data_IF_708722572066
#
_entry.id   IF_708722572066
#
_cell.length_a   1.000
_cell.length_b   1.000
_cell.length_c   1.000
_cell.angle_alpha   90.00
_cell.angle_beta   90.00
_cell.angle_gamma   90.00
#
_symmetry.space_group_name_H-M   'P 1'
#
loop_
_entity.id
_entity.type
_entity.pdbx_description
1 polymer ?
#
# COMPACT_ATOMS: atom_id res chain seq x y z
N UNK A 1 45.81 -8.48 6.44
CA UNK A 1 44.22 -8.41 6.06
C UNK A 1 43.32 -8.71 6.98
N UNK A 2 43.86 -8.21 8.61
CA UNK A 2 41.94 -8.99 9.04
C UNK A 2 41.70 -6.86 9.54
N UNK A 3 41.54 -5.75 9.04
CA UNK A 3 41.61 -4.49 9.26
C UNK A 3 40.39 -3.96 8.68
N UNK A 4 39.79 -4.46 7.49
CA UNK A 4 38.71 -3.74 6.76
C UNK A 4 37.54 -4.03 6.76
N UNK A 5 37.34 -5.10 7.81
CA UNK A 5 35.52 -5.20 8.49
C UNK A 5 34.74 -4.50 9.60
N UNK A 6 35.58 -3.73 10.07
CA UNK A 6 34.84 -3.50 11.44
C UNK A 6 34.16 -2.17 10.87
N UNK A 7 34.41 -1.79 9.86
CA UNK A 7 33.87 0.05 9.70
C UNK A 7 32.51 0.22 8.86
N UNK A 8 32.05 -0.86 8.82
CA UNK A 8 30.64 -1.25 7.84
C UNK A 8 29.44 -1.66 8.59
N UNK A 9 29.81 -1.97 10.07
CA UNK A 9 28.55 -2.23 10.33
C UNK A 9 27.69 -0.78 11.62
N UNK A 10 28.46 0.25 11.50
CA UNK A 10 28.15 1.23 12.50
C UNK A 10 27.37 2.20 11.92
N UNK A 11 27.10 2.38 10.51
CA UNK A 11 26.82 3.13 9.76
C UNK A 11 24.55 3.01 9.34
N UNK A 12 24.36 1.62 9.92
CA UNK A 12 23.26 1.03 9.44
C UNK A 12 22.64 1.34 10.62
N UNK A 13 22.87 1.92 12.39
CA UNK A 13 22.13 1.93 13.48
C UNK A 13 21.64 3.31 13.56
N UNK A 14 22.50 4.00 13.17
CA UNK A 14 22.09 5.68 13.61
C UNK A 14 21.02 6.21 12.54
N UNK A 15 20.33 5.51 11.21
CA UNK A 15 19.27 6.02 10.33
C UNK A 15 18.05 5.43 10.62
N UNK A 16 18.10 4.70 10.98
CA UNK A 16 16.18 3.75 11.77
C UNK A 16 16.17 4.68 13.07
N UNK A 17 16.43 5.16 14.03
CA UNK A 17 16.51 5.75 15.46
C UNK A 17 15.46 7.33 15.09
N UNK A 18 16.21 8.06 13.46
CA UNK A 18 15.61 9.15 13.39
C UNK A 18 14.15 9.23 12.87
N UNK A 19 13.66 7.84 12.07
CA UNK A 19 12.29 8.21 11.34
C UNK A 19 11.33 8.10 12.76
N UNK A 20 11.76 7.39 13.77
CA UNK A 20 10.89 7.15 14.51
C UNK A 20 10.34 8.27 15.44
N UNK A 21 11.41 8.92 16.27
CA UNK A 21 11.45 10.30 17.04
C UNK A 21 10.48 11.12 16.25
N UNK A 22 10.56 11.18 14.23
CA UNK A 22 9.79 11.97 13.75
C UNK A 22 8.05 11.91 13.71
N UNK A 23 7.32 10.73 13.74
CA UNK A 23 6.44 10.04 13.86
C UNK A 23 5.46 10.45 15.15
N UNK A 24 6.13 10.30 15.87
CA UNK A 24 5.66 10.35 17.49
C UNK A 24 5.52 11.69 18.06
N UNK A 25 6.26 12.61 16.96
CA UNK A 25 6.09 14.04 17.23
C UNK A 25 4.81 14.88 16.71
N UNK A 26 4.48 14.60 15.22
CA UNK A 26 3.09 14.75 14.95
C UNK A 26 2.07 14.26 15.39
N UNK A 27 1.72 13.05 16.43
CA UNK A 27 0.96 12.56 17.33
C UNK A 27 0.77 13.25 18.52
N UNK A 28 1.65 13.94 18.93
CA UNK A 28 1.02 14.38 20.24
C UNK A 28 0.82 15.85 19.79
N UNK A 29 1.27 16.71 18.84
CA UNK A 29 0.55 18.14 18.64
C UNK A 29 -1.06 17.98 18.16
N UNK A 30 -1.52 16.65 17.54
CA UNK A 30 -2.85 16.92 17.91
C UNK A 30 -3.86 16.77 18.42
N UNK A 31 -3.51 16.65 19.96
CA UNK A 31 -3.90 15.98 20.75
C UNK A 31 -4.39 17.11 21.95
N UNK A 32 -3.59 18.59 21.58
CA UNK A 32 -3.57 19.31 22.84
C UNK A 32 -4.69 20.50 21.76
N UNK A 33 -5.26 20.23 20.74
CA UNK A 33 -5.83 21.24 20.14
C UNK A 33 -7.34 20.80 20.26
N UNK A 34 -7.48 19.53 21.10
CA UNK A 34 -8.76 19.32 21.07
C UNK A 34 -10.11 19.75 22.06
N UNK A 35 -9.75 20.74 22.99
CA UNK A 35 -10.83 21.69 23.41
C UNK A 35 -11.81 22.00 23.08
N UNK A 36 -12.98 21.61 22.69
CA UNK A 36 -14.62 22.45 22.77
C UNK A 36 -15.01 22.59 21.51
N UNK A 37 -14.42 21.81 20.30
CA UNK A 37 -15.27 22.35 19.25
C UNK A 37 -16.10 20.84 18.72
N UNK A 38 -17.23 21.04 18.59
CA UNK A 38 -17.79 19.92 17.94
C UNK A 38 -17.21 19.59 16.37
N UNK A 39 -16.32 18.88 16.12
CA UNK A 39 -16.31 18.84 15.06
C UNK A 39 -17.42 18.10 14.54
N UNK A 40 -18.31 18.35 13.46
CA UNK A 40 -19.42 18.16 13.05
C UNK A 40 -18.58 16.19 12.16
N UNK A 41 -19.12 15.65 12.31
CA UNK A 41 -18.93 14.33 11.76
C UNK A 41 -18.67 14.79 10.36
N UNK A 42 -17.41 14.39 9.64
CA UNK A 42 -16.88 14.58 8.75
C UNK A 42 -18.22 13.97 7.83
N UNK A 43 -18.73 15.15 7.35
CA UNK A 43 -20.12 15.27 6.12
C UNK A 43 -18.89 14.07 4.94
N UNK A 44 -19.54 12.96 5.11
CA UNK A 44 -19.46 11.81 4.31
C UNK A 44 -19.56 12.42 2.77
N UNK A 45 -18.48 13.28 2.15
CA UNK A 45 -18.70 13.74 0.84
C UNK A 45 -17.94 11.99 0.07
N UNK A 46 -18.48 11.31 -0.71
CA UNK A 46 -18.57 10.31 -0.88
C UNK A 46 -16.87 10.50 -2.13
N UNK A 47 -15.50 10.56 -1.30
CA UNK A 47 -14.70 10.39 -1.46
C UNK A 47 -14.34 8.97 -2.55
N UNK A 48 -14.79 9.38 -4.06
CA UNK A 48 -14.47 8.40 -5.34
C UNK A 48 -12.72 7.74 -4.86
N UNK A 49 -12.78 7.06 -4.27
CA UNK A 49 -11.37 7.01 -4.03
C UNK A 49 -11.21 5.34 -3.97
N UNK A 50 -10.46 4.97 -5.15
CA UNK A 50 -10.07 3.55 -5.88
C UNK A 50 -8.57 3.20 -5.10
N UNK A 51 -8.49 2.40 -4.32
CA UNK A 51 -7.58 1.34 -3.80
C UNK A 51 -7.46 0.16 -4.28
N UNK A 52 -6.03 -0.08 -4.90
CA UNK A 52 -5.54 -1.19 -5.25
C UNK A 52 -4.66 -1.55 -4.07
N UNK A 53 -5.47 -2.43 -3.22
CA UNK A 53 -4.77 -3.12 -2.32
C UNK A 53 -4.25 -4.96 -2.57
N UNK A 54 -3.06 -5.05 -1.66
CA UNK A 54 -2.40 -6.13 -2.06
C UNK A 54 -2.01 -6.51 -0.60
N UNK A 55 -2.03 -7.92 -0.25
CA UNK A 55 -2.25 -8.93 1.07
C UNK A 55 -1.70 -10.06 0.64
N UNK A 56 -1.96 -10.81 2.07
CA UNK A 56 -1.32 -12.43 1.77
C UNK A 56 0.05 -12.91 2.57
N UNK A 57 0.72 -14.08 2.26
CA UNK A 57 1.66 -15.06 3.30
C UNK A 57 2.68 -13.45 3.68
N UNK A 58 2.73 -12.92 4.85
CA UNK A 58 4.00 -12.16 5.17
C UNK A 58 5.61 -12.84 4.43
N UNK A 59 6.21 -11.99 3.71
CA UNK A 59 7.61 -12.62 3.46
C UNK A 59 7.28 -12.51 1.71
N UNK A 60 6.10 -12.81 1.48
CA UNK A 60 5.84 -13.20 -0.59
C UNK A 60 6.40 -12.10 -1.18
N UNK A 61 7.17 -12.14 -1.74
CA UNK A 61 7.50 -11.10 -2.87
C UNK A 61 6.31 -10.78 -3.95
N UNK A 62 6.26 -9.55 -4.36
CA UNK A 62 5.36 -9.26 -5.72
C UNK A 62 6.14 -8.81 -6.55
N UNK A 63 5.67 -8.71 -7.89
CA UNK A 63 5.98 -7.07 -8.82
C UNK A 63 4.31 -7.45 -9.59
N UNK A 64 4.43 -6.33 -10.39
CA UNK A 64 3.14 -6.32 -11.44
C UNK A 64 3.08 -4.70 -11.60
N UNK A 65 1.98 -4.15 -12.62
CA UNK A 65 1.46 -3.19 -12.90
C UNK A 65 0.13 -2.71 -12.68
N UNK A 66 -0.48 -1.93 -12.52
CA UNK A 66 -1.80 -1.25 -12.48
C UNK A 66 -1.88 -0.04 -13.43
N UNK A 67 -3.13 -0.19 -14.08
CA UNK A 67 -3.65 0.55 -15.30
C UNK A 67 -4.86 1.76 -15.08
N UNK A 68 -4.38 2.75 -14.57
CA UNK A 68 -5.98 3.61 -14.67
C UNK A 68 -5.74 4.65 -15.52
N UNK A 69 -7.00 5.55 -16.11
CA UNK A 69 -7.05 6.58 -17.19
C UNK A 69 -5.89 7.98 -17.48
N UNK A 70 -5.80 7.66 -16.08
CA UNK A 70 -4.28 8.46 -16.44
C UNK A 70 -2.66 8.25 -16.80
N UNK A 71 -2.64 6.48 -16.95
CA UNK A 71 -1.62 5.56 -17.50
C UNK A 71 -0.98 4.56 -16.47
N UNK A 72 -0.38 3.79 -16.66
CA UNK A 72 0.19 2.70 -16.27
C UNK A 72 1.23 2.98 -15.01
N UNK A 73 1.39 2.41 -14.04
CA UNK A 73 2.69 2.16 -12.81
C UNK A 73 3.34 1.07 -12.34
N UNK A 74 4.32 0.77 -12.66
CA UNK A 74 4.48 0.08 -12.04
C UNK A 74 4.82 -0.67 -10.52
N UNK A 75 4.54 -1.83 -10.12
CA UNK A 75 4.70 -1.87 -8.25
C UNK A 75 5.58 -3.25 -8.21
N UNK A 76 6.14 -3.08 -6.74
CA UNK A 76 6.84 -4.41 -6.61
C UNK A 76 6.96 -4.41 -5.05
N UNK A 77 7.12 -5.47 -4.07
CA UNK A 77 7.53 -4.68 -2.88
C UNK A 77 7.47 -6.83 -2.27
N UNK A 78 7.30 -6.14 -0.60
CA UNK A 78 7.26 -7.91 0.18
C UNK A 78 6.13 -7.36 1.31
N UNK A 79 5.09 -8.48 1.09
CA UNK A 79 3.80 -8.38 1.31
C UNK A 79 4.71 -8.54 3.33
N UNK A 80 3.66 -8.03 3.95
CA UNK A 80 4.45 -7.60 5.55
C UNK A 80 2.86 -8.02 6.14
N UNK A 81 2.90 -7.87 7.44
CA UNK A 81 1.62 -8.27 8.37
C UNK A 81 0.22 -7.61 8.54
N UNK A 82 0.36 -6.23 7.58
CA UNK A 82 -0.39 -5.32 7.26
C UNK A 82 -0.70 -5.49 5.45
N UNK A 83 -1.98 -5.07 5.04
CA UNK A 83 -1.84 -5.20 3.74
C UNK A 83 -1.28 -3.77 3.32
N UNK A 84 -0.75 -3.75 2.14
CA UNK A 84 0.02 -2.76 1.34
C UNK A 84 -1.01 -1.76 0.33
N UNK A 85 -2.00 -0.87 0.47
CA UNK A 85 -2.46 0.40 -0.44
C UNK A 85 -2.24 1.40 -1.15
N UNK A 86 -2.57 1.18 -2.36
CA UNK A 86 -1.69 1.99 -3.31
C UNK A 86 -3.21 2.94 -3.77
N UNK A 87 -3.19 4.33 -3.86
CA UNK A 87 -4.36 5.05 -3.96
C UNK A 87 -4.30 5.71 -5.76
N UNK A 88 -5.30 5.11 -6.05
CA UNK A 88 -4.96 4.64 -7.82
C UNK A 88 -6.22 6.16 -8.37
N UNK A 89 -6.50 7.04 -7.08
CA UNK A 89 -7.78 7.97 -7.48
C UNK A 89 -7.23 8.83 -6.35
N UNK A 90 -7.29 10.16 -6.67
CA UNK A 90 -7.99 11.26 -5.69
C UNK A 90 -9.09 11.85 -6.05
N UNK A 91 -9.53 13.29 -5.02
CA UNK A 91 -10.61 14.06 -5.57
C UNK A 91 -10.09 14.89 -6.38
N UNK A 92 -11.18 15.00 -7.67
CA UNK A 92 -11.09 15.40 -8.60
C UNK A 92 -11.30 14.46 -10.03
N UNK A 93 -11.10 13.42 -9.74
CA UNK A 93 -11.23 12.25 -10.89
C UNK A 93 -12.62 11.75 -10.59
N UNK A 94 -13.47 12.32 -11.78
CA UNK A 94 -14.75 11.75 -11.63
C UNK A 94 -14.59 11.33 -12.75
N UNK A 95 -15.14 9.86 -12.72
CA UNK A 95 -15.45 8.84 -14.06
C UNK A 95 -13.90 8.07 -14.09
N UNK A 96 -13.38 7.47 -12.98
CA UNK A 96 -12.23 6.49 -13.04
C UNK A 96 -13.04 5.02 -13.73
N UNK A 97 -13.67 5.02 -15.16
CA UNK A 97 -14.47 3.52 -15.67
C UNK A 97 -13.55 2.51 -15.31
N UNK A 98 -12.22 2.68 -15.79
CA UNK A 98 -11.77 1.29 -15.97
C UNK A 98 -10.27 0.97 -15.00
N UNK A 99 -10.14 0.24 -14.29
CA UNK A 99 -8.88 0.20 -13.55
C UNK A 99 -8.49 -1.23 -13.61
N UNK A 100 -7.20 -1.71 -13.87
CA UNK A 100 -6.50 -2.96 -14.19
C UNK A 100 -5.30 -2.92 -13.42
N UNK A 101 -5.38 -4.37 -13.02
CA UNK A 101 -4.18 -4.83 -11.76
C UNK A 101 -3.97 -5.89 -12.49
N UNK A 102 -2.87 -5.72 -12.69
CA UNK A 102 -1.85 -7.73 -12.93
C UNK A 102 -0.79 -7.28 -12.22
N UNK A 103 -0.76 -8.57 -11.35
CA UNK A 103 0.26 -8.48 -9.70
C UNK A 103 0.95 -10.35 -10.18
N UNK A 104 2.01 -10.44 -10.07
CA UNK A 104 3.03 -11.59 -9.99
C UNK A 104 3.37 -12.13 -8.83
N UNK A 105 2.88 -12.79 -8.34
CA UNK A 105 4.10 -13.51 -7.06
C UNK A 105 5.00 -14.16 -7.61
N UNK A 106 5.86 -13.82 -6.66
CA UNK A 106 7.53 -13.97 -6.54
C UNK A 106 7.54 -15.62 -5.40
N UNK A 107 8.10 -16.51 -6.33
CA UNK A 107 8.77 -17.51 -5.66
C UNK A 107 7.28 -18.84 -5.33
N UNK A 108 7.94 -20.32 -4.67
CA UNK A 108 7.08 -20.55 -4.44
C UNK A 108 6.00 -21.09 -3.11
N UNK A 109 6.51 -20.03 -2.54
CA UNK A 109 5.80 -19.73 -1.02
C UNK A 109 4.86 -18.71 -0.92
N UNK A 110 3.58 -19.49 0.01
CA UNK A 110 2.99 -18.50 0.29
C UNK A 110 1.97 -18.11 -0.83
N UNK A 111 0.79 -17.03 -0.23
CA UNK A 111 -0.55 -16.74 -0.84
C UNK A 111 -0.40 -15.27 -1.08
N UNK A 112 -0.54 -14.53 -2.62
CA UNK A 112 -1.06 -13.67 -2.82
C UNK A 112 -2.59 -13.03 -3.14
N UNK A 113 -2.86 -12.14 -2.72
CA UNK A 113 -4.00 -11.91 -2.45
C UNK A 113 -4.33 -10.31 -3.15
N UNK A 114 -4.87 -9.74 -4.64
CA UNK A 114 -4.65 -8.70 -4.84
C UNK A 114 -6.43 -8.39 -4.91
N UNK A 115 -6.67 -7.06 -4.21
CA UNK A 115 -8.14 -6.70 -4.01
C UNK A 115 -7.78 -4.98 -4.79
N UNK A 116 -9.26 -4.92 -5.34
CA UNK A 116 -9.63 -3.42 -5.58
C UNK A 116 -10.65 -2.79 -4.89
N UNK A 117 -10.76 -1.98 -3.96
CA UNK A 117 -11.65 -1.34 -3.06
C UNK A 117 -12.14 -0.02 -3.48
N UNK A 118 -13.30 0.53 -3.32
CA UNK A 118 -14.39 1.13 -4.16
C UNK A 118 -14.67 2.06 -2.53
N UNK A 119 -14.51 3.14 -2.09
CA UNK A 119 -14.94 3.94 -1.04
C UNK A 119 -14.58 2.98 0.23
N UNK A 120 -13.99 1.96 0.45
CA UNK A 120 -13.55 1.01 1.29
C UNK A 120 -14.05 -0.14 1.01
N UNK A 121 -14.93 -0.16 0.06
CA UNK A 121 -15.68 -1.51 0.08
C UNK A 121 -14.96 -2.52 -1.15
N UNK A 122 -14.64 -3.79 -0.75
CA UNK A 122 -14.16 -5.01 -1.89
C UNK A 122 -15.23 -4.89 -2.87
N UNK A 123 -15.02 -3.98 -3.94
CA UNK A 123 -15.60 -4.87 -5.59
C UNK A 123 -14.98 -5.56 -6.46
N UNK A 124 -13.88 -5.76 -6.64
CA UNK A 124 -12.68 -7.05 -7.16
C UNK A 124 -11.85 -7.43 -6.31
N UNK A 125 -11.94 -8.97 -6.27
CA UNK A 125 -10.65 -9.50 -5.58
C UNK A 125 -10.07 -11.25 -6.45
N UNK A 126 -8.69 -11.15 -6.20
CA UNK A 126 -8.06 -12.29 -7.02
C UNK A 126 -6.93 -12.63 -6.23
N UNK A 127 -6.63 -14.10 -6.15
CA UNK A 127 -5.62 -14.57 -5.14
C UNK A 127 -4.87 -15.70 -6.01
N UNK A 128 -3.94 -16.30 -5.67
CA UNK A 128 -2.88 -17.40 -5.97
C UNK A 128 -2.20 -17.68 -4.71
N UNK A 129 -1.81 -18.87 -4.67
CA UNK A 129 -0.86 -19.70 -4.02
C UNK A 129 -0.20 -20.57 -5.03
N UNK A 130 -0.20 -20.36 -6.36
CA UNK A 130 0.80 -20.70 -6.97
C UNK A 130 2.09 -20.44 -7.24
N UNK A 131 2.92 -20.74 -7.90
CA UNK A 131 4.20 -20.74 -7.99
C UNK A 131 4.39 -19.65 -9.43
N UNK A 132 5.31 -18.36 -8.53
CA UNK A 132 5.17 -17.53 -9.99
C UNK A 132 4.35 -17.08 -10.64
N UNK A 133 2.82 -17.18 -10.35
CA UNK A 133 1.62 -17.26 -11.19
C UNK A 133 1.10 -15.55 -10.82
N UNK A 134 0.95 -14.74 -11.93
CA UNK A 134 0.09 -13.63 -11.89
C UNK A 134 -1.23 -13.88 -11.54
N UNK A 135 -2.17 -12.43 -11.15
CA UNK A 135 -3.19 -12.31 -10.84
C UNK A 135 -3.69 -11.23 -11.17
N UNK A 136 -4.49 -11.02 -11.91
CA UNK A 136 -5.48 -10.10 -12.53
C UNK A 136 -6.73 -9.70 -11.80
N UNK A 137 -6.95 -8.43 -11.47
CA UNK A 137 -8.43 -8.06 -11.26
C UNK A 137 -8.59 -6.47 -11.84
N UNK A 138 -9.89 -6.46 -12.57
CA UNK A 138 -10.33 -5.27 -13.19
C UNK A 138 -11.28 -4.93 -12.95
N UNK A 139 -12.02 -3.61 -12.54
CA UNK A 139 -12.84 -2.93 -12.07
C UNK A 139 -13.19 -1.52 -12.92
N UNK A 140 -14.62 -1.97 -13.61
CA UNK A 140 -15.22 -0.74 -14.62
C UNK A 140 -16.31 -0.04 -13.44
N UNK A 141 -16.40 1.13 -13.71
CA UNK A 141 -18.08 1.90 -13.03
C UNK A 141 -18.97 2.08 -14.21
#
# INVERSE_FOLDING_TARGET
>A
MLRSLVATLGFITVLSTLIIVGVLMVNSLGASLGGGFAVDPPSGGATNSVVLRISGTPGVQFSGNYTTPQGSQDISGTIGAAPTDYKLGGEGVAGMSVVTANVQKQGTYGTLKVEILKDGQVVQSAETNATNNAVSVTYSS
#
